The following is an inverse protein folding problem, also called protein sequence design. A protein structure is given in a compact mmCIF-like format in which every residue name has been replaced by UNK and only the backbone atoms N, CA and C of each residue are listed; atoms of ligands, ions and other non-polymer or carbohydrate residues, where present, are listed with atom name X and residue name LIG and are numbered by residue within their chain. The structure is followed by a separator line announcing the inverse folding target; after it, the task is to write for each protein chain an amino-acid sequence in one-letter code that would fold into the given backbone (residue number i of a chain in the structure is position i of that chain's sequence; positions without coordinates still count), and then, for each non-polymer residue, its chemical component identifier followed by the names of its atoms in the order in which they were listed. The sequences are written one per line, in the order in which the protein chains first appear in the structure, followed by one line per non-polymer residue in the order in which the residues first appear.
data_IF_477489713782
#
_entry.id   IF_477489713782
#
_cell.length_a   1.000
_cell.length_b   1.000
_cell.length_c   1.000
_cell.angle_alpha   90.00
_cell.angle_beta   90.00
_cell.angle_gamma   90.00
#
_symmetry.space_group_name_H-M   'P 1'
#
loop_
_entity.id
_entity.type
_entity.pdbx_description
1 polymer ?
#
# COMPACT_ATOMS: atom_id res chain seq x y z
N UNK A 1 5.75 6.94 -24.49
CA UNK A 1 6.27 7.18 -22.80
C UNK A 1 5.16 7.04 -22.07
N UNK A 2 5.00 5.88 -21.30
CA UNK A 2 3.83 5.94 -20.56
C UNK A 2 4.92 5.52 -19.03
N UNK A 3 4.88 6.87 -18.32
CA UNK A 3 6.20 5.98 -16.86
C UNK A 3 5.08 6.04 -15.78
N UNK A 4 5.67 5.70 -15.19
CA UNK A 4 5.06 5.26 -13.24
C UNK A 4 5.65 5.92 -12.73
N UNK A 5 5.10 6.31 -11.36
CA UNK A 5 6.14 6.78 -10.22
C UNK A 5 5.17 5.47 -9.21
N UNK A 6 6.09 4.87 -8.60
CA UNK A 6 6.25 4.04 -7.34
C UNK A 6 6.66 4.67 -6.16
N UNK A 7 6.25 4.25 -4.47
CA UNK A 7 6.81 4.74 -3.20
C UNK A 7 7.00 3.40 -3.06
N UNK A 8 7.97 3.95 -1.77
CA UNK A 8 8.99 3.21 -0.85
C UNK A 8 8.33 4.01 0.88
N UNK A 9 7.18 3.32 1.48
CA UNK A 9 6.96 3.79 2.41
C UNK A 9 8.05 3.43 3.56
N UNK A 10 7.38 3.47 4.41
CA UNK A 10 8.50 3.88 6.00
C UNK A 10 7.91 2.26 6.46
N UNK A 11 8.20 2.29 7.48
CA UNK A 11 8.09 1.09 8.75
C UNK A 11 6.85 1.51 9.10
N UNK A 12 5.83 0.57 8.63
CA UNK A 12 4.13 0.93 10.08
C UNK A 12 4.22 -0.14 11.00
N UNK A 13 4.04 -0.21 12.14
CA UNK A 13 3.37 -1.26 13.54
C UNK A 13 2.20 -1.55 13.55
N UNK A 14 1.45 -0.10 12.53
CA UNK A 14 -0.35 -0.27 12.24
C UNK A 14 -0.51 -0.44 10.85
N UNK A 15 -1.53 -1.27 10.68
CA UNK A 15 -2.53 -1.18 9.50
C UNK A 15 -3.04 -0.28 8.68
N UNK A 16 -3.59 0.91 10.09
CA UNK A 16 -4.47 1.83 9.56
C UNK A 16 -3.75 3.09 8.98
N UNK A 17 -2.41 3.46 9.60
CA UNK A 17 -1.54 4.27 9.18
C UNK A 17 -0.77 3.75 7.92
N UNK A 18 -0.14 2.70 7.74
CA UNK A 18 -0.32 2.17 6.18
C UNK A 18 -1.08 2.41 5.11
N UNK A 19 -2.24 1.85 5.43
CA UNK A 19 -3.37 2.34 4.37
C UNK A 19 -3.66 3.83 4.17
N UNK A 20 -3.80 4.38 5.18
CA UNK A 20 -3.85 5.99 5.03
C UNK A 20 -2.82 6.57 4.24
N UNK A 21 -1.27 6.61 4.45
CA UNK A 21 0.28 6.69 3.48
C UNK A 21 -0.26 6.21 2.27
N UNK A 22 -0.67 5.05 1.82
CA UNK A 22 -1.22 4.86 0.54
C UNK A 22 -2.48 4.99 -0.20
N UNK A 23 -2.89 5.82 0.57
CA UNK A 23 -4.41 6.58 0.16
C UNK A 23 -3.40 7.99 -0.26
N UNK A 24 -2.92 8.63 0.20
CA UNK A 24 -2.01 9.73 0.31
C UNK A 24 -1.16 9.96 -0.71
N UNK A 25 -0.67 8.34 -1.07
CA UNK A 25 0.73 8.23 -2.22
C UNK A 25 -0.72 8.46 -3.75
N UNK A 26 -1.54 7.53 -3.45
CA UNK A 26 -2.52 7.67 -4.85
C UNK A 26 -2.89 8.93 -5.08
N UNK A 27 -3.70 9.62 -3.98
CA UNK A 27 -4.41 11.03 -4.12
C UNK A 27 -3.24 11.60 -4.86
N UNK A 28 -1.50 11.72 -4.48
CA UNK A 28 -0.96 12.31 -4.52
C UNK A 28 -0.36 12.27 -6.03
N UNK A 29 -1.45 11.45 -6.66
CA UNK A 29 -0.49 11.02 -7.97
C UNK A 29 0.37 9.69 -8.59
N UNK A 30 0.38 9.30 -7.52
CA UNK A 30 1.29 7.73 -7.64
C UNK A 30 0.82 6.27 -8.20
N UNK A 31 0.83 5.72 -8.71
CA UNK A 31 0.89 4.62 -9.50
C UNK A 31 1.35 3.34 -8.24
N UNK A 32 1.62 3.77 -7.53
CA UNK A 32 1.79 2.07 -6.77
C UNK A 32 2.76 2.59 -5.11
N UNK A 33 2.98 1.23 -4.69
CA UNK A 33 3.88 1.75 -3.30
C UNK A 33 4.68 0.21 -3.68
N UNK A 34 5.53 0.03 -3.16
CA UNK A 34 6.44 -0.93 -2.89
C UNK A 34 6.87 -1.07 -1.32
N UNK A 35 6.24 -2.61 -1.02
CA UNK A 35 5.95 -3.00 0.90
C UNK A 35 6.68 -3.89 0.98
N UNK A 36 7.44 -4.13 1.89
CA UNK A 36 8.31 -5.33 2.43
C UNK A 36 7.59 -5.68 3.42
N UNK A 37 8.37 -5.47 4.59
CA UNK A 37 8.64 -5.37 6.17
C UNK A 37 6.98 -5.68 6.55
N UNK A 38 6.57 -4.39 5.92
CA UNK A 38 4.99 -4.21 6.46
C UNK A 38 4.30 -5.27 5.74
N UNK A 39 4.54 -6.32 4.97
CA UNK A 39 3.59 -7.43 4.70
C UNK A 39 4.10 -8.50 5.20
N UNK A 40 5.35 -8.82 5.41
CA UNK A 40 6.20 -9.93 5.10
C UNK A 40 6.45 -10.59 6.94
N UNK A 41 6.32 -9.70 7.46
CA UNK A 41 6.40 -9.76 9.00
C UNK A 41 5.43 -10.04 9.52
N UNK A 42 4.05 -9.93 9.24
CA UNK A 42 3.04 -10.03 9.65
C UNK A 42 2.08 -11.76 9.34
N UNK A 43 1.40 -12.53 10.36
CA UNK A 43 0.91 -13.32 9.43
C UNK A 43 0.43 -13.55 8.11
N UNK A 44 -0.06 -14.13 7.62
CA UNK A 44 -0.06 -14.72 6.10
C UNK A 44 -1.67 -14.45 6.32
N UNK A 45 -2.37 -14.65 6.71
CA UNK A 45 -3.89 -13.67 6.60
C UNK A 45 -3.94 -12.33 6.88
N UNK A 46 -3.12 -11.81 7.92
CA UNK A 46 -3.29 -10.53 7.84
C UNK A 46 -2.70 -9.91 6.86
N UNK A 47 -1.45 -10.20 6.18
CA UNK A 47 -0.72 -9.81 4.89
C UNK A 47 -1.79 -9.75 3.81
N UNK A 48 -2.31 -10.97 3.65
CA UNK A 48 -3.19 -10.91 2.44
C UNK A 48 -4.38 -10.19 2.82
N UNK A 49 -5.17 -9.71 3.52
CA UNK A 49 -6.15 -8.96 3.80
C UNK A 49 -5.65 -7.45 3.86
N UNK A 50 -4.67 -7.03 4.01
CA UNK A 50 -3.41 -5.75 4.18
C UNK A 50 -3.49 -5.60 2.27
N UNK A 51 -2.83 -6.75 1.79
CA UNK A 51 -2.36 -6.28 -0.03
C UNK A 51 -3.84 -6.39 -0.38
N UNK A 52 -5.29 -6.97 0.04
CA UNK A 52 -6.29 -7.11 -0.47
C UNK A 52 -6.46 -5.45 -0.93
N UNK A 53 -6.35 -5.02 0.41
CA UNK A 53 -7.14 -3.65 0.79
C UNK A 53 -6.16 -2.36 -0.10
N UNK A 54 -4.90 -2.79 0.09
CA UNK A 54 -4.25 -2.10 -0.90
C UNK A 54 -4.37 -1.93 -2.65
N UNK A 55 -4.53 -3.15 -3.41
CA UNK A 55 -5.15 -3.29 -4.15
C UNK A 55 -6.27 -2.42 -4.65
N UNK A 56 -6.94 -2.76 -3.85
CA UNK A 56 -8.46 -2.10 -3.92
C UNK A 56 -8.52 -0.94 -4.00
N UNK A 57 -7.78 0.20 -3.00
CA UNK A 57 -7.47 1.40 -2.99
C UNK A 57 -6.76 1.84 -4.15
N UNK A 58 -5.88 1.04 -5.02
CA UNK A 58 -5.55 1.80 -6.09
C UNK A 58 -6.17 1.42 -7.50
N UNK A 59 -7.01 0.22 -7.20
CA UNK A 59 -8.27 0.17 -8.42
C UNK A 59 -9.08 1.41 -7.98
N UNK A 60 -9.25 2.45 -6.84
CA UNK A 60 -10.53 3.05 -6.93
C UNK A 60 -11.82 2.54 -6.06
N UNK A 61 -11.72 1.07 -5.59
CA UNK A 61 -12.81 0.47 -5.20
C UNK A 61 -12.31 1.17 -3.46
N UNK A 62 -13.50 1.92 -3.04
CA UNK A 62 -13.58 2.51 -1.64
C UNK A 62 -14.95 1.32 -1.08
#
# INVERSE_FOLDING_TARGET
NRRIVVFSGNAFTNMQDLLNDIREIRDGGGNGSIIGRNTFQRPREEALSLLTQVIDIYKGKN
#
